data_IF_152715058264
#
_entry.id   IF_152715058264
#
_cell.length_a   1.000
_cell.length_b   1.000
_cell.length_c   1.000
_cell.angle_alpha   90.00
_cell.angle_beta   90.00
_cell.angle_gamma   90.00
#
_symmetry.space_group_name_H-M   'P 1'
#
loop_
_entity.id
_entity.type
_entity.pdbx_description
1 polymer ?
#
# COMPACT_ATOMS: atom_id res chain seq x y z
N UNK A 1 12.41 8.57 -18.73
CA UNK A 1 12.49 7.55 -17.27
C UNK A 1 11.18 7.21 -17.45
N UNK A 2 11.25 5.69 -16.59
CA UNK A 2 9.70 5.02 -16.73
C UNK A 2 9.33 5.69 -15.65
N UNK A 3 8.28 5.80 -14.98
CA UNK A 3 7.34 6.29 -13.95
C UNK A 3 6.97 5.06 -13.82
N UNK A 4 7.28 4.85 -12.59
CA UNK A 4 7.17 3.76 -11.48
C UNK A 4 6.03 4.28 -10.73
N UNK A 5 5.06 3.84 -11.42
CA UNK A 5 3.83 3.82 -10.22
C UNK A 5 3.86 2.68 -8.55
N UNK A 6 3.17 2.95 -7.88
CA UNK A 6 3.49 1.83 -6.81
C UNK A 6 1.93 2.28 -5.87
N UNK A 7 1.16 1.19 -5.56
CA UNK A 7 0.22 1.29 -4.46
C UNK A 7 0.80 0.58 -2.46
N UNK A 8 0.98 1.11 -2.21
CA UNK A 8 1.61 0.27 -0.79
C UNK A 8 0.76 0.27 0.28
N UNK A 9 1.27 -0.40 1.18
CA UNK A 9 0.63 -0.93 2.64
C UNK A 9 2.21 -0.38 3.90
N UNK A 10 1.22 0.48 4.70
CA UNK A 10 2.39 0.61 6.28
C UNK A 10 1.61 0.17 6.81
N UNK A 11 2.43 -0.44 8.22
CA UNK A 11 1.59 -0.59 9.36
C UNK A 11 3.20 0.69 10.27
N UNK A 12 1.91 0.71 11.10
CA UNK A 12 2.32 1.77 12.47
C UNK A 12 2.50 0.38 13.51
N UNK A 13 3.67 1.15 14.48
CA UNK A 13 4.31 0.44 16.17
C UNK A 13 3.05 -0.04 16.75
N UNK A 14 2.05 0.21 16.76
CA UNK A 14 0.32 -0.23 17.30
C UNK A 14 -0.67 -0.57 16.51
N UNK A 15 -0.05 -1.27 15.31
CA UNK A 15 -0.80 -1.97 14.36
C UNK A 15 -1.71 -1.60 13.35
N UNK A 16 -1.65 -0.05 13.40
CA UNK A 16 -2.74 0.72 12.44
C UNK A 16 -1.87 0.31 10.66
N UNK A 17 -2.82 -0.23 10.20
CA UNK A 17 -2.77 -0.17 8.65
C UNK A 17 -3.07 1.46 7.71
N UNK A 18 -2.44 1.39 6.96
CA UNK A 18 -2.63 2.58 5.98
C UNK A 18 -2.20 1.88 4.54
N UNK A 19 -3.33 2.14 3.63
CA UNK A 19 -3.13 2.29 2.16
C UNK A 19 -2.30 3.41 1.06
N UNK A 20 -2.22 3.74 0.16
CA UNK A 20 -1.93 4.64 -0.37
C UNK A 20 -1.17 4.01 -1.78
N UNK A 21 -1.39 5.18 -2.64
CA UNK A 21 -0.25 5.49 -3.66
C UNK A 21 0.71 6.29 -4.26
N UNK A 22 1.90 6.03 -4.45
CA UNK A 22 2.72 6.64 -4.81
C UNK A 22 3.41 6.50 -6.44
N UNK A 23 4.22 7.78 -6.28
CA UNK A 23 5.50 7.60 -7.96
C UNK A 23 6.96 7.42 -7.22
N UNK A 24 6.99 7.37 -5.63
CA UNK A 24 8.15 7.48 -4.64
C UNK A 24 7.88 7.12 -3.12
N UNK A 25 8.49 5.71 -3.08
CA UNK A 25 7.92 5.18 -2.05
C UNK A 25 8.70 5.62 -0.93
N UNK A 26 10.20 5.75 -0.83
CA UNK A 26 10.69 6.14 0.31
C UNK A 26 10.25 7.61 0.77
N UNK A 27 10.31 8.51 -0.12
CA UNK A 27 9.66 9.92 -0.31
C UNK A 27 8.32 9.89 0.76
N UNK A 28 7.32 9.14 0.22
CA UNK A 28 6.11 9.17 0.86
C UNK A 28 6.24 8.78 2.20
N UNK A 29 6.74 7.48 2.19
CA UNK A 29 7.29 6.70 4.22
C UNK A 29 7.54 8.41 4.65
N UNK A 30 8.98 8.58 4.66
CA UNK A 30 9.60 9.86 5.29
C UNK A 30 8.26 11.24 5.72
N UNK A 31 7.70 11.11 4.01
CA UNK A 31 5.76 12.32 4.68
C UNK A 31 4.98 11.67 5.50
N UNK A 32 4.79 10.21 5.66
CA UNK A 32 4.15 9.98 6.73
C UNK A 32 4.57 9.79 8.10
N UNK A 33 6.06 9.61 8.50
CA UNK A 33 6.89 9.60 9.63
C UNK A 33 7.17 11.21 9.77
N UNK A 34 6.33 12.07 9.25
CA UNK A 34 6.88 13.51 9.76
C UNK A 34 7.95 14.25 9.51
N UNK A 35 8.79 13.25 8.68
CA UNK A 35 10.12 13.74 8.62
C UNK A 35 10.28 15.17 7.82
N UNK A 36 9.20 15.09 6.54
CA UNK A 36 9.13 15.85 5.39
C UNK A 36 7.27 16.36 5.57
N UNK A 37 7.32 17.19 4.60
CA UNK A 37 5.76 17.81 4.21
C UNK A 37 5.02 17.66 3.82
N UNK A 38 3.77 17.28 4.06
CA UNK A 38 2.69 16.60 2.82
C UNK A 38 2.23 15.08 3.50
N UNK A 39 2.75 14.59 4.31
CA UNK A 39 1.99 13.28 5.36
C UNK A 39 0.54 13.41 4.75
N UNK A 40 -0.22 12.49 5.23
CA UNK A 40 -1.30 12.16 5.66
C UNK A 40 -1.83 12.72 6.46
N UNK A 41 -3.14 13.24 7.06
CA UNK A 41 -3.43 14.08 8.57
C UNK A 41 -3.44 12.64 9.62
N UNK A 42 -4.30 11.39 8.93
CA UNK A 42 -4.27 10.33 9.82
C UNK A 42 -2.76 9.43 9.97
N UNK A 43 -1.95 9.53 9.24
CA UNK A 43 -0.46 9.38 9.49
C UNK A 43 0.10 9.65 10.58
N UNK A 44 0.13 11.08 10.09
CA UNK A 44 1.17 12.05 11.06
C UNK A 44 0.65 12.57 12.25
N UNK A 45 -0.62 12.55 12.61
CA UNK A 45 -1.50 12.59 13.52
C UNK A 45 -0.76 11.20 14.83
N UNK A 46 -1.08 10.04 14.14
CA UNK A 46 0.03 8.75 15.12
C UNK A 46 1.17 9.12 15.31
N UNK A 47 1.99 9.62 14.43
CA UNK A 47 3.45 9.90 14.90
C UNK A 47 3.61 11.13 15.77
N UNK A 48 2.80 11.89 16.05
CA UNK A 48 2.67 13.12 17.40
C UNK A 48 2.31 12.33 18.18
N UNK A 49 1.74 11.04 18.09
CA UNK A 49 1.57 9.98 19.21
C UNK A 49 2.57 8.96 19.64
N UNK A 50 3.47 9.25 19.31
CA UNK A 50 4.95 8.56 19.21
C UNK A 50 4.78 6.95 18.48
N UNK A 51 4.09 6.81 17.63
CA UNK A 51 3.62 5.98 16.75
C UNK A 51 4.93 5.82 15.69
N UNK A 52 5.32 4.73 15.26
CA UNK A 52 6.55 4.69 13.53
C UNK A 52 5.67 4.03 12.46
N UNK A 53 5.68 4.74 11.48
CA UNK A 53 5.44 3.95 10.08
C UNK A 53 6.28 3.47 9.78
N UNK A 54 6.13 1.78 9.07
CA UNK A 54 7.34 0.99 8.36
C UNK A 54 6.38 0.80 7.34
N UNK A 55 6.78 0.38 6.22
CA UNK A 55 6.42 0.04 5.02
C UNK A 55 6.20 -1.17 5.20
N UNK A 56 5.08 -1.84 4.50
CA UNK A 56 5.20 -3.74 5.21
C UNK A 56 4.60 -4.60 3.71
N UNK A 57 4.42 -3.60 2.71
CA UNK A 57 4.21 -4.32 1.41
C UNK A 57 3.99 -2.86 0.21
N UNK A 58 4.66 -3.01 -1.04
CA UNK A 58 3.79 -2.57 -2.00
C UNK A 58 4.33 -3.41 -3.46
N UNK A 59 3.12 -2.63 -4.34
CA UNK A 59 2.33 -3.20 -5.13
C UNK A 59 2.89 -2.49 -6.55
N UNK A 60 3.86 -3.50 -7.46
CA UNK A 60 4.02 -2.61 -8.85
C UNK A 60 4.05 -3.36 -10.03
N UNK A 61 4.06 -2.91 -11.43
CA UNK A 61 3.72 -3.18 -12.66
C UNK A 61 2.66 -2.11 -13.02
N UNK A 62 1.89 -0.98 -12.30
CA UNK A 62 1.11 -0.90 -12.63
C UNK A 62 0.92 0.59 -14.03
N UNK A 63 -0.02 -0.34 -14.88
CA UNK A 63 0.23 0.68 -16.36
C UNK A 63 0.25 2.06 -16.67
N UNK A 64 -1.07 2.43 -15.46
CA UNK A 64 -0.69 3.83 -15.46
C UNK A 64 -1.19 4.43 -13.88
N UNK A 65 -0.86 6.06 -13.54
CA UNK A 65 -1.24 6.07 -12.02
C UNK A 65 -2.82 6.43 -12.18
N UNK A 66 -3.64 5.85 -13.12
CA UNK A 66 -5.41 5.56 -12.80
C UNK A 66 -5.56 4.53 -12.49
N UNK A 67 -4.75 3.52 -13.17
CA UNK A 67 -4.70 2.27 -12.43
C UNK A 67 -4.63 1.27 -11.44
N UNK A 68 -2.92 2.81 -10.66
CA UNK A 68 -2.73 2.10 -9.37
C UNK A 68 -3.68 2.71 -8.38
N UNK A 69 -4.26 4.14 -8.54
CA UNK A 69 -5.54 4.64 -7.94
C UNK A 69 -6.71 3.62 -7.64
N UNK A 70 -7.05 3.24 -8.73
CA UNK A 70 -8.43 2.29 -8.61
C UNK A 70 -8.00 1.22 -7.99
N UNK A 71 -6.69 0.32 -8.32
CA UNK A 71 -6.34 -0.93 -7.22
C UNK A 71 -6.28 -0.17 -5.72
N UNK A 72 -5.66 0.74 -5.50
CA UNK A 72 -5.89 1.55 -4.21
C UNK A 72 -7.25 1.26 -3.33
N UNK A 73 -8.16 2.01 -4.30
CA UNK A 73 -9.11 1.97 -3.98
C UNK A 73 -10.29 0.33 -3.84
N UNK A 74 -9.84 -0.20 -4.80
CA UNK A 74 -10.43 -1.88 -4.55
C UNK A 74 -9.88 -2.45 -2.83
N UNK A 75 -8.31 -2.14 -2.92
CA UNK A 75 -7.72 -3.24 -1.87
C UNK A 75 -8.11 -2.40 -0.47
N UNK A 76 -8.54 -1.34 -0.25
CA UNK A 76 -9.44 -0.75 0.68
C UNK A 76 -11.02 -1.09 0.85
N UNK A 77 -11.54 -0.93 -0.51
CA UNK A 77 -12.69 -1.70 -0.53
C UNK A 77 -12.78 -3.09 0.61
N UNK A 78 -12.04 -3.92 -0.41
CA UNK A 78 -11.90 -5.72 -0.23
C UNK A 78 -11.54 -6.17 1.69
N UNK A 79 -10.08 -4.96 2.04
CA UNK A 79 -10.48 -4.61 3.22
C UNK A 79 -11.59 -4.43 4.64
N UNK A 80 -12.42 -4.09 3.88
CA UNK A 80 -13.83 -3.54 4.76
C UNK A 80 -14.83 -4.42 5.07
N UNK A 81 -14.68 -5.73 3.66
CA UNK A 81 -15.91 -6.45 3.75
C UNK A 81 -15.61 -7.54 4.63
N UNK A 82 -14.29 -8.06 4.76
CA UNK A 82 -14.27 -8.94 5.99
C UNK A 82 -13.66 -8.33 7.32
N UNK A 83 -13.70 -9.62 7.94
CA UNK A 83 -14.08 -9.39 9.48
C UNK A 83 -13.59 -8.37 10.23
N UNK A 84 -13.62 -7.44 10.80
CA UNK A 84 -13.07 -6.43 11.62
C UNK A 84 -12.26 -7.00 13.02
N UNK A 85 -12.69 -8.40 13.41
CA UNK A 85 -11.83 -9.04 14.38
C UNK A 85 -10.40 -9.93 13.84
N UNK A 86 -10.31 -9.87 12.57
CA UNK A 86 -9.28 -10.13 12.05
C UNK A 86 -7.72 -9.17 12.35
N UNK A 87 -6.86 -9.72 12.43
CA UNK A 87 -5.56 -8.81 12.89
C UNK A 87 -5.56 -8.00 11.57
N UNK A 88 -5.19 -6.14 11.69
CA UNK A 88 -5.45 -5.27 11.00
C UNK A 88 -4.36 -5.48 9.62
N UNK A 89 -3.02 -5.67 9.76
CA UNK A 89 -2.08 -6.57 8.93
C UNK A 89 -2.98 -7.72 7.73
N UNK A 90 -3.18 -8.77 8.66
CA UNK A 90 -4.07 -9.94 7.98
C UNK A 90 -5.11 -9.41 7.09
N UNK A 91 -5.84 -8.80 7.47
CA UNK A 91 -7.24 -8.68 6.90
C UNK A 91 -6.39 -7.70 5.24
N UNK A 92 -5.33 -6.70 5.49
CA UNK A 92 -5.06 -6.22 3.73
C UNK A 92 -4.19 -7.37 3.30
N UNK A 93 -3.36 -8.28 3.82
CA UNK A 93 -3.40 -9.44 3.30
C UNK A 93 -4.43 -10.12 2.13
N UNK A 94 -5.10 -10.36 2.98
CA UNK A 94 -6.17 -11.17 3.15
C UNK A 94 -6.91 -10.86 1.62
N UNK A 95 -6.98 -9.07 2.14
CA UNK A 95 -8.21 -8.40 0.61
C UNK A 95 -6.98 -8.47 -0.69
N UNK A 96 -5.28 -8.59 -0.36
CA UNK A 96 -4.74 -8.33 -1.42
C UNK A 96 -4.99 -9.66 -2.37
N UNK A 97 -4.52 -10.46 -1.64
CA UNK A 97 -4.97 -12.03 -2.40
C UNK A 97 -6.34 -12.77 -2.76
N UNK A 98 -7.04 -11.80 -2.19
CA UNK A 98 -8.46 -11.86 -2.77
C UNK A 98 -8.82 -10.96 -4.09
N UNK A 99 -8.16 -10.03 -3.86
CA UNK A 99 -8.06 -8.57 -5.58
C UNK A 99 -7.39 -9.07 -6.21
N UNK A 100 -6.07 -9.89 -6.26
CA UNK A 100 -5.54 -10.70 -6.98
C UNK A 100 -5.71 -11.75 -7.49
N UNK A 101 -7.12 -12.42 -7.26
CA UNK A 101 -7.38 -13.74 -8.43
C UNK A 101 -8.89 -13.05 -8.62
N UNK A 102 -9.46 -11.92 -8.58
CA UNK A 102 -9.91 -11.38 -9.65
C UNK A 102 -9.31 -11.03 -11.07
N UNK A 103 -9.72 -11.44 -11.93
CA UNK A 103 -9.04 -10.93 -13.65
C UNK A 103 -9.25 -9.00 -13.64
N UNK A 104 -9.93 -7.94 -12.81
CA UNK A 104 -9.16 -6.72 -12.55
C UNK A 104 -9.70 -6.48 -11.28
N UNK A 105 -9.21 -5.45 -10.97
CA UNK A 105 -9.19 -4.32 -9.69
C UNK A 105 -10.90 -4.42 -9.47
N UNK A 106 -11.26 -3.29 -10.47
CA UNK A 106 -12.57 -2.84 -10.37
C UNK A 106 -13.22 -2.95 -11.85
N UNK A 107 -14.23 -2.74 -12.07
CA UNK A 107 -14.97 -2.95 -13.33
C UNK A 107 -14.89 -2.06 -14.47
N UNK A 108 -14.01 -0.84 -14.03
CA UNK A 108 -13.82 0.33 -14.96
C UNK A 108 -12.05 -0.07 -15.09
N UNK A 109 -11.37 -0.57 -14.59
CA UNK A 109 -10.16 -1.14 -14.59
C UNK A 109 -9.38 -1.87 -15.82
N UNK A 110 -8.68 -1.99 -16.27
CA UNK A 110 -7.78 -2.83 -17.42
C UNK A 110 -7.62 -3.96 -16.81
N UNK A 111 -7.82 -5.06 -17.40
CA UNK A 111 -7.75 -6.62 -16.64
C UNK A 111 -5.99 -6.66 -16.70
N UNK A 112 -5.66 -7.65 -15.93
CA UNK A 112 -4.65 -7.67 -15.19
C UNK A 112 -3.62 -8.54 -16.34
N UNK A 113 -4.17 -9.36 -17.29
CA UNK A 113 -2.92 -10.27 -18.55
C UNK A 113 -3.37 -8.46 -19.71
N UNK A 114 -4.28 -7.39 -19.77
CA UNK A 114 -3.85 -6.75 -20.46
C UNK A 114 -3.17 -5.70 -20.28
N UNK A 115 -1.99 -5.74 -19.09
CA UNK A 115 -1.03 -4.96 -18.87
C UNK A 115 0.06 -5.78 -18.92
N UNK A 116 1.11 -4.18 -19.77
CA UNK A 116 2.38 -4.83 -20.78
C UNK A 116 3.44 -4.79 -19.04
N UNK A 117 3.33 -4.53 -18.15
CA UNK A 117 4.06 -5.04 -17.07
C UNK A 117 3.67 -5.97 -15.98
N UNK A 118 4.03 -7.06 -15.96
CA UNK A 118 3.16 -8.28 -14.55
C UNK A 118 2.66 -7.27 -13.68
N UNK A 119 1.76 -7.31 -13.18
CA UNK A 119 1.26 -7.34 -11.36
C UNK A 119 2.94 -8.01 -10.78
N UNK A 120 3.14 -7.16 -10.01
CA UNK A 120 3.85 -7.62 -8.67
C UNK A 120 3.83 -7.26 -7.49
N UNK A 121 3.82 -8.02 -6.21
CA UNK A 121 3.76 -7.88 -5.02
C UNK A 121 5.16 -7.98 -4.15
N UNK A 122 5.47 -6.74 -3.58
CA UNK A 122 6.81 -6.91 -3.03
C UNK A 122 6.03 -6.96 -1.61
N UNK A 123 6.76 -7.61 -0.60
CA UNK A 123 6.50 -8.01 1.06
C UNK A 123 8.08 -7.63 1.42
N UNK A 124 8.09 -6.54 2.55
CA UNK A 124 9.21 -6.12 2.92
C UNK A 124 10.07 -6.91 4.37
N UNK A 125 10.59 -7.45 4.00
CA UNK A 125 10.88 -8.46 5.32
C UNK A 125 12.00 -7.50 6.18
N UNK A 126 11.71 -7.59 7.34
CA UNK A 126 12.31 -6.78 8.51
C UNK A 126 14.04 -6.67 9.15
N UNK A 127 14.32 -7.38 7.76
CA UNK A 127 15.92 -7.45 7.97
C UNK A 127 16.94 -6.34 7.63
N UNK A 128 16.16 -5.29 7.34
CA UNK A 128 17.07 -3.91 6.44
C UNK A 128 17.64 -3.03 8.36
N UNK A 129 17.16 -3.74 9.22
CA UNK A 129 17.60 -2.78 10.35
C UNK A 129 18.76 -2.86 11.22
N UNK A 130 19.75 -4.07 10.45
CA UNK A 130 20.96 -3.90 11.12
C UNK A 130 21.94 -3.66 9.74
N UNK A 131 22.43 -2.33 10.45
CA UNK A 131 23.50 -1.78 9.30
C UNK A 131 23.92 -0.10 9.79
N UNK A 132 23.74 0.51 10.52
CA UNK A 132 25.37 1.64 11.33
C UNK A 132 25.11 1.92 12.94
#
# INVERSE_FOLDING_TARGET
MSNNFFVYLLESTNHNTYVGATVNLDHRLRQHNGEIKGGAVATTRKVKKGETWTRVCHVEGFPTWSEALKFEWAWKFYSRKLDQKLFPLDRRRQALDNLLALERPTSKAMAYDEWETPIKVVWENEESIQEN
#
